data_IF_164270464735
#
_entry.id   IF_164270464735
#
_cell.length_a   1.000
_cell.length_b   1.000
_cell.length_c   1.000
_cell.angle_alpha   90.00
_cell.angle_beta   90.00
_cell.angle_gamma   90.00
#
_symmetry.space_group_name_H-M   'P 1'
#
loop_
_entity.id
_entity.type
_entity.pdbx_description
1 polymer ?
#
# COMPACT_ATOMS: atom_id res chain seq x y z
N UNK A 1 -6.27 -65.38 25.75
CA UNK A 1 -7.08 -64.28 24.83
C UNK A 1 -6.06 -63.42 24.32
N UNK A 2 -5.59 -63.41 23.18
CA UNK A 2 -4.50 -63.16 22.21
C UNK A 2 -4.31 -61.84 21.51
N UNK A 3 -3.89 -60.66 22.16
CA UNK A 3 -3.65 -59.28 21.64
C UNK A 3 -2.51 -59.42 20.73
N UNK A 4 -2.13 -60.00 19.35
CA UNK A 4 -1.25 -59.46 18.33
C UNK A 4 -2.05 -60.03 16.92
N UNK A 5 -2.39 -58.81 16.30
CA UNK A 5 -2.74 -58.21 14.88
C UNK A 5 -3.14 -56.95 14.75
N UNK A 6 -2.68 -56.04 15.17
CA UNK A 6 -3.41 -54.24 14.34
C UNK A 6 -2.12 -54.02 13.92
N UNK A 7 -0.78 -53.94 13.16
CA UNK A 7 0.13 -53.25 12.57
C UNK A 7 0.51 -53.86 11.03
N UNK A 8 0.01 -53.61 10.32
CA UNK A 8 0.40 -53.25 9.01
C UNK A 8 -0.81 -52.93 8.14
N UNK A 9 -1.91 -52.53 8.01
CA UNK A 9 -2.63 -52.30 7.04
C UNK A 9 -2.46 -50.13 7.81
N UNK A 10 -1.80 -49.95 8.32
CA UNK A 10 -1.72 -48.37 9.10
C UNK A 10 -0.19 -47.86 8.28
N UNK A 11 0.54 -48.99 7.84
CA UNK A 11 1.61 -48.59 6.84
C UNK A 11 2.03 -48.50 5.48
N UNK A 12 0.52 -49.05 4.94
CA UNK A 12 0.14 -49.07 3.68
C UNK A 12 0.15 -47.30 3.05
N UNK A 13 -0.66 -47.01 3.73
CA UNK A 13 -1.22 -45.60 3.45
C UNK A 13 -0.32 -44.55 2.83
N UNK A 14 0.55 -44.48 3.50
CA UNK A 14 1.68 -43.58 3.41
C UNK A 14 3.14 -43.89 2.25
N UNK A 15 2.63 -45.06 1.71
CA UNK A 15 3.43 -45.25 0.34
C UNK A 15 2.74 -45.58 -0.66
N UNK A 16 1.58 -45.21 -0.51
CA UNK A 16 0.38 -45.19 -1.89
C UNK A 16 0.75 -43.72 -2.87
N UNK A 17 1.34 -42.59 -2.33
CA UNK A 17 1.57 -41.28 -2.67
C UNK A 17 2.97 -41.93 -3.57
N UNK A 18 3.69 -43.06 -3.57
CA UNK A 18 5.11 -42.85 -4.30
C UNK A 18 4.68 -43.79 -5.54
N UNK A 19 3.60 -44.44 -6.25
CA UNK A 19 3.70 -45.75 -7.35
C UNK A 19 2.61 -44.93 -8.13
N UNK A 20 2.09 -43.94 -8.45
CA UNK A 20 1.63 -42.91 -9.96
C UNK A 20 2.33 -42.72 -10.44
N UNK A 21 3.50 -43.07 -10.88
CA UNK A 21 4.76 -42.23 -11.65
C UNK A 21 5.00 -43.15 -13.25
N UNK A 22 4.74 -44.57 -12.57
CA UNK A 22 4.81 -45.74 -13.86
C UNK A 22 3.54 -45.41 -14.77
N UNK A 23 3.35 -44.61 -15.75
CA UNK A 23 3.49 -44.77 -16.99
C UNK A 23 2.14 -43.66 -17.60
N UNK A 24 2.88 -43.26 -18.33
CA UNK A 24 2.78 -42.46 -19.76
C UNK A 24 2.34 -40.85 -19.51
N UNK A 25 2.55 -40.31 -18.70
CA UNK A 25 2.14 -38.88 -18.30
C UNK A 25 3.16 -38.05 -17.20
N UNK A 26 4.62 -37.79 -18.12
CA UNK A 26 5.59 -37.62 -17.48
C UNK A 26 5.38 -35.90 -16.53
N UNK A 27 4.09 -35.69 -15.85
CA UNK A 27 4.11 -34.64 -15.16
C UNK A 27 5.15 -33.93 -14.38
N UNK A 28 6.11 -33.18 -15.49
CA UNK A 28 7.24 -32.69 -14.91
C UNK A 28 6.73 -31.63 -13.49
N UNK A 29 7.13 -31.97 -12.82
CA UNK A 29 7.00 -31.06 -11.90
C UNK A 29 8.01 -30.47 -11.39
N UNK A 30 9.10 -30.68 -11.86
CA UNK A 30 10.87 -30.06 -12.25
C UNK A 30 10.32 -28.26 -12.23
N UNK A 31 9.18 -28.22 -12.79
CA UNK A 31 8.60 -26.60 -13.42
C UNK A 31 8.00 -25.89 -12.08
N UNK A 32 7.53 -26.80 -11.30
CA UNK A 32 6.41 -25.78 -10.07
C UNK A 32 6.89 -25.40 -9.01
N UNK A 33 7.92 -25.54 -8.39
CA UNK A 33 8.58 -24.62 -7.38
C UNK A 33 10.25 -24.55 -7.28
N UNK A 34 10.59 -24.09 -8.25
CA UNK A 34 11.93 -23.32 -8.54
C UNK A 34 11.86 -21.91 -7.67
N UNK A 35 12.04 -21.87 -6.70
CA UNK A 35 11.67 -20.56 -6.27
C UNK A 35 12.87 -19.24 -6.76
N UNK A 36 12.54 -18.19 -7.23
CA UNK A 36 13.35 -17.49 -8.12
C UNK A 36 13.59 -16.74 -7.19
N UNK A 37 15.31 -16.18 -7.24
CA UNK A 37 15.54 -14.96 -6.91
C UNK A 37 15.14 -13.72 -6.81
N UNK A 38 14.62 -12.97 -5.89
CA UNK A 38 14.31 -11.68 -5.47
C UNK A 38 15.46 -10.78 -5.96
N UNK A 39 15.35 -10.21 -6.66
CA UNK A 39 16.10 -8.91 -7.15
C UNK A 39 15.16 -7.90 -6.85
N UNK A 40 15.10 -6.75 -6.23
CA UNK A 40 14.72 -5.45 -6.59
C UNK A 40 15.34 -4.07 -6.10
N UNK A 41 15.34 -3.36 -6.65
CA UNK A 41 15.24 -1.81 -6.38
C UNK A 41 14.58 -0.57 -6.38
N UNK A 42 14.79 -0.16 -5.29
CA UNK A 42 13.90 1.03 -4.87
C UNK A 42 14.47 2.18 -4.71
N UNK A 43 13.20 3.25 -4.63
CA UNK A 43 14.05 4.68 -4.18
C UNK A 43 12.79 5.05 -3.25
N UNK A 44 13.36 6.20 -1.73
CA UNK A 44 12.91 6.55 -1.09
C UNK A 44 12.90 7.85 -1.38
N UNK A 45 12.07 8.54 -1.59
CA UNK A 45 11.89 10.23 -1.97
C UNK A 45 10.93 10.96 -1.31
N UNK A 46 11.55 12.34 -0.40
CA UNK A 46 10.33 12.96 0.30
C UNK A 46 9.16 13.64 -0.84
N UNK A 47 8.48 14.31 -0.14
CA UNK A 47 6.99 15.28 -0.65
C UNK A 47 7.61 15.96 -1.45
N UNK A 48 8.55 16.23 -1.66
CA UNK A 48 9.45 17.39 -2.70
C UNK A 48 10.33 16.41 -4.03
N UNK A 49 10.24 15.10 -3.85
CA UNK A 49 11.13 14.39 -5.04
C UNK A 49 12.53 13.93 -4.21
N UNK A 50 12.70 15.05 -3.29
CA UNK A 50 14.31 14.92 -2.60
C UNK A 50 14.70 13.43 -2.19
N UNK A 51 16.07 12.51 -2.33
CA UNK A 51 16.12 11.51 -1.74
C UNK A 51 16.21 11.67 -0.32
N UNK A 52 15.63 10.01 0.21
CA UNK A 52 15.69 10.36 1.92
C UNK A 52 16.85 8.94 1.68
N UNK A 53 17.77 9.16 3.20
CA UNK A 53 19.08 8.63 3.59
C UNK A 53 18.39 7.93 4.52
N UNK A 54 18.79 6.92 4.80
CA UNK A 54 18.95 6.16 5.55
C UNK A 54 17.25 5.17 6.37
N UNK A 55 16.70 5.44 5.97
CA UNK A 55 15.10 5.16 5.96
C UNK A 55 15.51 3.76 5.72
N UNK A 56 14.82 2.76 6.65
CA UNK A 56 14.63 1.87 7.07
C UNK A 56 13.72 0.97 6.16
N UNK A 57 13.87 0.58 5.01
CA UNK A 57 12.61 -0.22 4.59
C UNK A 57 12.18 -1.71 4.92
N UNK A 58 11.34 -1.69 5.80
CA UNK A 58 10.82 -3.17 5.98
C UNK A 58 10.20 -3.97 4.62
N UNK A 59 10.79 -5.43 4.47
CA UNK A 59 10.26 -5.89 3.59
C UNK A 59 9.99 -7.28 3.64
N UNK A 60 9.23 -7.94 2.85
CA UNK A 60 8.70 -9.49 3.30
C UNK A 60 8.41 -10.82 2.04
N UNK A 61 9.43 -11.70 2.07
CA UNK A 61 9.18 -12.28 0.73
C UNK A 61 8.80 -13.59 1.15
N UNK A 62 7.75 -14.16 0.46
CA UNK A 62 6.69 -15.33 0.20
C UNK A 62 7.60 -16.24 -0.50
N UNK A 63 7.90 -17.39 0.69
CA UNK A 63 8.49 -18.76 0.13
C UNK A 63 7.52 -19.67 0.27
N UNK A 64 7.73 -20.43 -1.14
CA UNK A 64 6.68 -21.77 -1.26
C UNK A 64 7.42 -22.88 -1.21
N UNK A 65 8.83 -22.79 -0.68
CA UNK A 65 9.70 -23.87 -0.40
C UNK A 65 9.06 -25.39 0.61
N UNK A 66 8.95 -26.33 0.41
CA UNK A 66 8.56 -27.47 1.09
C UNK A 66 9.18 -27.96 1.92
N UNK A 67 8.83 -28.33 3.02
CA UNK A 67 7.87 -28.13 3.62
C UNK A 67 6.96 -27.40 4.06
N UNK A 68 7.29 -25.92 4.58
CA UNK A 68 6.68 -25.08 5.08
C UNK A 68 6.79 -23.43 4.20
N UNK A 69 5.52 -23.56 3.94
CA UNK A 69 5.69 -22.28 3.02
C UNK A 69 5.58 -20.84 3.67
N UNK A 70 6.27 -20.17 3.81
CA UNK A 70 5.88 -19.17 4.61
C UNK A 70 6.65 -17.73 4.54
N UNK A 71 6.83 -16.76 5.26
CA UNK A 71 7.24 -15.77 5.27
C UNK A 71 8.58 -15.07 5.80
N UNK A 72 9.24 -14.60 4.84
CA UNK A 72 10.63 -14.04 5.27
C UNK A 72 10.62 -12.67 5.79
N UNK A 73 10.67 -12.31 6.65
CA UNK A 73 10.62 -10.79 6.45
C UNK A 73 12.50 -10.02 6.76
N UNK A 74 12.26 -8.94 6.19
CA UNK A 74 13.33 -8.33 5.82
C UNK A 74 13.76 -7.06 6.38
N UNK A 75 15.20 -6.50 6.29
CA UNK A 75 15.14 -4.79 6.19
C UNK A 75 15.83 -4.43 5.46
N UNK A 76 16.32 -3.35 4.67
CA UNK A 76 17.50 -2.47 4.33
C UNK A 76 17.13 -0.85 4.62
N UNK A 77 18.33 0.07 4.30
CA UNK A 77 18.63 1.14 4.51
C UNK A 77 18.82 1.92 3.35
N UNK A 78 18.28 2.85 2.91
CA UNK A 78 18.40 3.95 2.06
C UNK A 78 20.01 4.27 2.05
N UNK A 79 20.81 4.74 1.01
CA UNK A 79 21.99 5.40 0.53
C UNK A 79 21.52 6.81 0.21
N UNK A 80 22.30 7.45 0.00
CA UNK A 80 22.85 9.01 -0.01
C UNK A 80 21.55 9.51 -0.95
N UNK A 81 21.74 9.09 -2.38
CA UNK A 81 20.75 8.77 -3.08
C UNK A 81 19.00 8.27 -2.98
N UNK A 82 19.11 8.23 -1.89
CA UNK A 82 17.92 7.46 -1.72
C UNK A 82 17.48 6.08 -1.45
N UNK A 83 18.48 5.17 -2.41
CA UNK A 83 18.41 3.97 -3.39
C UNK A 83 18.61 3.05 -1.94
N UNK A 84 17.41 1.78 -2.65
CA UNK A 84 17.98 1.15 -2.10
C UNK A 84 17.90 -0.32 -2.46
N UNK A 85 18.34 -1.58 -2.43
CA UNK A 85 18.62 -2.73 -3.35
C UNK A 85 18.40 -4.26 -2.60
N UNK A 86 17.40 -5.31 -2.99
CA UNK A 86 17.10 -6.17 -2.23
C UNK A 86 17.75 -8.05 -3.42
N UNK A 87 18.60 -8.05 -2.55
CA UNK A 87 19.46 -9.15 -3.54
C UNK A 87 19.14 -11.13 -2.53
N UNK A 88 18.33 -10.23 -1.38
CA UNK A 88 18.60 -11.86 -0.42
C UNK A 88 16.68 -12.17 -0.34
N UNK A 89 16.67 -13.43 -0.78
CA UNK A 89 15.77 -13.80 -1.00
C UNK A 89 15.62 -14.75 -1.76
N UNK A 90 14.66 -15.49 -1.52
CA UNK A 90 14.09 -17.06 -2.61
C UNK A 90 12.89 -17.31 -2.54
N UNK A 91 11.90 -16.82 -3.59
CA UNK A 91 10.40 -16.96 -3.40
C UNK A 91 9.88 -16.59 -4.59
N UNK A 92 8.41 -16.07 -4.33
CA UNK A 92 7.52 -15.81 -5.80
C UNK A 92 7.05 -14.34 -5.43
N UNK A 93 6.50 -13.88 -3.98
CA UNK A 93 6.24 -12.65 -4.08
C UNK A 93 6.86 -11.97 -3.23
N UNK A 94 7.12 -10.62 -3.26
CA UNK A 94 7.89 -9.87 -2.57
C UNK A 94 7.07 -8.42 -1.91
N UNK A 95 6.83 -8.05 -0.73
CA UNK A 95 6.43 -6.95 -0.48
C UNK A 95 7.02 -5.99 0.16
N UNK A 96 6.79 -4.79 0.35
CA UNK A 96 7.11 -3.93 1.09
C UNK A 96 6.24 -3.85 1.93
N UNK A 97 6.19 -3.67 3.25
CA UNK A 97 5.89 -3.54 4.41
C UNK A 97 5.50 -2.14 4.98
N UNK A 98 6.64 -1.59 5.39
CA UNK A 98 6.76 -0.33 5.91
C UNK A 98 8.15 -0.12 5.42
N UNK A 99 8.29 1.45 5.46
CA UNK A 99 9.32 2.55 5.68
C UNK A 99 9.88 3.35 6.31
N UNK A 100 10.49 2.90 7.22
CA UNK A 100 10.75 4.04 8.69
C UNK A 100 11.90 4.91 8.74
N UNK A 101 11.45 6.07 8.55
CA UNK A 101 12.61 7.34 8.95
C UNK A 101 12.03 8.10 10.16
N UNK A 102 13.33 8.40 11.49
CA UNK A 102 13.36 9.21 12.49
C UNK A 102 12.59 10.30 11.93
N UNK A 103 12.94 10.97 10.83
CA UNK A 103 12.48 12.46 10.80
C UNK A 103 11.30 12.75 9.82
N UNK A 104 10.59 11.54 9.22
CA UNK A 104 9.52 11.17 8.71
C UNK A 104 8.23 11.06 9.35
N UNK A 105 7.30 11.87 8.83
CA UNK A 105 6.06 11.66 9.53
C UNK A 105 5.17 10.31 9.43
N UNK A 106 5.05 10.12 8.04
CA UNK A 106 4.10 8.90 7.63
C UNK A 106 4.77 8.48 6.81
N UNK A 107 4.92 6.97 6.16
CA UNK A 107 4.86 6.51 4.94
C UNK A 107 3.69 6.83 4.25
N UNK A 108 3.14 7.35 3.17
CA UNK A 108 2.33 7.44 2.08
C UNK A 108 1.33 6.36 2.56
N UNK A 109 0.21 6.30 2.77
CA UNK A 109 -0.63 4.82 2.95
C UNK A 109 -0.96 4.35 1.72
N UNK A 110 -1.40 3.50 1.38
CA UNK A 110 -2.15 3.26 0.11
C UNK A 110 -0.63 2.66 -1.51
N UNK A 111 0.47 3.37 -0.86
CA UNK A 111 1.99 2.92 -1.56
C UNK A 111 2.33 1.96 -1.23
N UNK A 112 2.25 1.68 -0.22
CA UNK A 112 3.46 0.94 1.01
C UNK A 112 2.65 -0.26 1.42
N UNK A 113 1.01 -0.38 1.66
CA UNK A 113 0.13 -1.48 2.08
C UNK A 113 0.31 -2.30 0.69
N UNK A 114 0.96 -3.20 0.48
CA UNK A 114 1.12 -4.63 -0.45
C UNK A 114 1.10 -4.05 -2.10
N UNK A 115 2.33 -3.00 -2.24
CA UNK A 115 2.91 -3.36 -3.22
C UNK A 115 3.84 -5.09 -3.58
N UNK A 116 2.84 -5.81 -4.06
CA UNK A 116 2.98 -6.72 -4.25
C UNK A 116 3.45 -7.09 -5.78
N UNK A 117 4.98 -7.91 -5.48
CA UNK A 117 5.71 -7.81 -6.68
C UNK A 117 5.76 -9.34 -6.87
N UNK A 118 5.07 -10.47 -8.33
CA UNK A 118 4.96 -11.27 -8.56
C UNK A 118 6.61 -11.37 -9.39
N UNK A 119 7.34 -12.61 -9.13
CA UNK A 119 8.53 -12.84 -9.57
C UNK A 119 8.13 -14.49 -10.70
N UNK A 120 6.96 -14.80 -10.36
CA UNK A 120 6.47 -16.93 -11.12
C UNK A 120 6.32 -16.35 -12.63
N UNK A 121 7.71 -16.82 -13.23
CA UNK A 121 7.65 -16.66 -14.63
C UNK A 121 6.37 -17.25 -15.69
N UNK A 122 5.51 -17.97 -14.52
CA UNK A 122 4.45 -18.61 -15.32
C UNK A 122 3.13 -17.31 -15.60
N UNK A 123 3.27 -15.93 -15.01
CA UNK A 123 2.28 -15.05 -14.75
C UNK A 123 2.87 -14.19 -15.61
N UNK A 124 2.08 -13.51 -17.03
CA UNK A 124 2.52 -12.65 -17.77
C UNK A 124 2.69 -11.19 -17.11
N UNK A 125 2.24 -10.61 -15.79
CA UNK A 125 2.85 -9.38 -15.41
C UNK A 125 3.67 -10.10 -14.16
N UNK A 126 4.80 -10.24 -15.23
CA UNK A 126 6.25 -10.64 -13.63
C UNK A 126 6.43 -9.30 -13.57
N UNK A 127 7.02 -8.94 -12.03
CA UNK A 127 7.90 -7.62 -11.95
C UNK A 127 9.33 -8.25 -12.30
N UNK A 128 9.61 -7.30 -13.35
CA UNK A 128 11.38 -7.11 -14.23
C UNK A 128 11.59 -5.95 -13.35
N UNK A 129 12.77 -6.06 -12.31
CA UNK A 129 14.01 -5.41 -11.64
C UNK A 129 14.47 -4.18 -12.52
N UNK A 130 14.41 -3.22 -12.96
CA UNK A 130 15.52 -2.67 -13.38
C UNK A 130 16.12 -1.63 -12.46
N UNK A 131 17.71 -1.45 -12.75
CA UNK A 131 18.10 -0.81 -11.82
C UNK A 131 18.25 0.70 -12.63
N UNK A 132 17.92 0.91 -13.39
CA UNK A 132 17.48 2.93 -14.01
C UNK A 132 16.39 3.03 -13.76
N UNK A 133 15.48 2.17 -13.54
CA UNK A 133 13.67 2.54 -13.30
C UNK A 133 13.45 2.02 -11.81
N UNK A 134 14.20 2.68 -11.13
CA UNK A 134 13.46 2.11 -9.66
C UNK A 134 12.54 2.01 -9.40
N UNK A 135 11.52 1.16 -8.35
CA UNK A 135 10.36 1.99 -7.72
C UNK A 135 10.26 2.88 -6.81
N UNK A 136 9.50 4.00 -6.93
CA UNK A 136 9.65 5.47 -6.44
C UNK A 136 8.80 5.11 -5.34
N UNK A 137 9.11 4.95 -3.93
CA UNK A 137 8.30 5.51 -2.76
C UNK A 137 8.54 6.94 -2.30
N UNK A 138 7.03 7.25 -2.06
CA UNK A 138 7.09 8.90 -1.22
C UNK A 138 6.85 8.55 -0.02
N UNK A 139 7.17 9.57 0.32
CA UNK A 139 7.63 9.38 2.51
C UNK A 139 7.53 11.00 2.65
N UNK A 140 6.89 11.50 3.71
CA UNK A 140 6.43 12.88 4.15
C UNK A 140 7.65 12.98 5.28
N UNK A 141 8.54 14.30 5.15
CA UNK A 141 9.31 14.80 6.16
C UNK A 141 8.71 15.52 7.20
N UNK A 142 8.78 15.42 8.62
CA UNK A 142 8.20 15.94 9.89
C UNK A 142 9.00 17.57 9.36
N UNK A 143 8.21 18.55 9.31
CA UNK A 143 8.85 19.73 9.12
C UNK A 143 8.50 20.38 10.34
N UNK A 144 9.67 21.39 10.65
CA UNK A 144 9.63 21.98 11.90
C UNK A 144 9.00 23.05 11.92
N UNK A 145 8.74 23.66 10.54
CA UNK A 145 8.17 24.46 10.10
C UNK A 145 6.87 24.37 9.84
N UNK A 146 5.72 25.14 9.32
CA UNK A 146 5.25 25.24 8.01
C UNK A 146 5.65 25.59 6.79
N UNK A 147 5.30 24.25 6.00
CA UNK A 147 5.79 24.32 5.10
C UNK A 147 4.31 24.17 3.75
N UNK A 148 4.17 25.76 2.97
CA UNK A 148 3.45 25.59 1.91
C UNK A 148 3.27 24.55 0.75
N UNK A 149 2.45 23.63 0.85
CA UNK A 149 2.19 22.63 -0.41
C UNK A 149 1.50 23.21 -1.47
N UNK A 150 2.04 24.25 -2.32
CA UNK A 150 1.20 24.86 -3.47
C UNK A 150 1.67 23.65 -4.32
N UNK A 151 0.66 23.19 -4.75
CA UNK A 151 0.32 22.77 -6.31
C UNK A 151 -0.96 23.07 -6.24
N UNK A 152 -1.47 24.13 -7.27
CA UNK A 152 -2.71 24.11 -8.48
C UNK A 152 -3.35 22.90 -8.56
N UNK A 153 -4.56 22.81 -7.47
CA UNK A 153 -5.38 21.38 -7.62
C UNK A 153 -7.07 21.97 -7.64
N UNK A 154 -7.71 21.51 -8.14
CA UNK A 154 -9.19 21.20 -8.09
C UNK A 154 -9.38 19.97 -7.98
N UNK A 155 -10.72 19.98 -6.61
CA UNK A 155 -11.00 18.91 -6.27
C UNK A 155 -12.11 18.90 -6.04
N UNK A 156 -12.97 17.73 -6.54
CA UNK A 156 -14.27 17.42 -6.51
C UNK A 156 -14.65 16.50 -5.44
N UNK A 157 -15.49 16.86 -5.33
CA UNK A 157 -16.24 15.51 -3.66
C UNK A 157 -17.57 15.55 -3.87
N UNK A 158 -17.92 14.22 -4.58
CA UNK A 158 -18.88 13.20 -4.41
C UNK A 158 -19.72 13.68 -3.46
N UNK A 159 -20.27 14.27 -2.76
CA UNK A 159 -21.79 14.09 -1.38
C UNK A 159 -22.83 12.95 -1.83
N UNK A 160 -22.49 12.11 -1.11
CA UNK A 160 -23.38 11.09 -1.35
C UNK A 160 -25.31 11.46 -0.52
N UNK A 161 -26.34 11.21 -1.71
CA UNK A 161 -27.50 11.51 -1.43
C UNK A 161 -28.06 11.01 -0.25
N UNK A 162 -27.78 9.87 0.40
CA UNK A 162 -28.51 9.27 1.37
C UNK A 162 -27.75 9.46 2.76
N UNK A 163 -28.11 9.42 4.01
CA UNK A 163 -27.18 10.10 5.38
C UNK A 163 -26.63 9.19 6.34
N UNK A 164 -26.65 8.46 6.66
CA UNK A 164 -26.70 7.25 7.88
C UNK A 164 -25.36 6.86 8.69
N UNK A 165 -24.23 6.98 7.37
CA UNK A 165 -23.13 6.46 8.32
C UNK A 165 -21.85 7.60 8.15
N UNK A 166 -21.34 7.46 9.42
CA UNK A 166 -19.97 8.34 9.58
C UNK A 166 -19.47 8.55 8.54
N UNK A 167 -19.49 10.61 7.95
CA UNK A 167 -18.97 10.36 6.45
C UNK A 167 -17.55 11.57 6.82
N UNK A 168 -16.73 10.99 6.77
CA UNK A 168 -15.46 11.60 6.72
C UNK A 168 -14.92 10.84 5.49
N UNK A 169 -14.23 12.25 4.74
CA UNK A 169 -12.80 11.68 3.53
C UNK A 169 -11.55 12.66 4.12
N UNK A 170 -10.48 11.77 4.15
CA UNK A 170 -9.43 11.96 4.05
C UNK A 170 -8.93 12.33 2.52
N UNK A 171 -7.54 13.49 2.52
CA UNK A 171 -7.55 13.93 1.36
C UNK A 171 -5.93 14.14 1.61
N UNK A 172 -5.01 13.44 0.86
CA UNK A 172 -3.02 13.37 0.66
C UNK A 172 -3.27 15.00 -0.10
N UNK A 173 -2.49 15.44 0.30
CA UNK A 173 -2.02 16.77 -0.75
C UNK A 173 -0.99 16.54 -1.29
N UNK A 174 0.25 15.29 -1.15
CA UNK A 174 1.26 14.66 -1.77
C UNK A 174 0.85 13.88 -3.00
N UNK A 175 -0.44 13.30 -2.37
CA UNK A 175 -0.39 12.42 -3.79
C UNK A 175 -1.80 12.88 -4.75
N UNK A 176 -2.25 13.78 -4.01
CA UNK A 176 -3.67 13.98 -5.01
C UNK A 176 -4.42 13.43 -4.65
N UNK A 177 -4.45 12.12 -3.65
CA UNK A 177 -5.50 11.48 -4.22
C UNK A 177 -6.60 11.53 -2.65
N UNK A 178 -8.25 11.12 -2.97
CA UNK A 178 -8.81 11.26 -2.42
C UNK A 178 -9.43 9.57 -1.74
N UNK A 179 -9.26 9.70 -0.16
CA UNK A 179 -9.46 7.82 0.43
C UNK A 179 -10.77 8.04 1.08
N UNK A 180 -11.54 7.43 0.96
CA UNK A 180 -13.01 6.53 1.61
C UNK A 180 -12.58 6.61 2.32
N UNK A 181 -13.65 6.79 3.50
CA UNK A 181 -14.15 6.75 5.10
C UNK A 181 -13.47 5.60 5.90
N UNK A 182 -12.66 4.44 5.06
CA UNK A 182 -13.02 3.27 5.85
C UNK A 182 -11.72 3.39 6.57
N UNK A 183 -10.86 3.75 6.71
CA UNK A 183 -9.43 4.57 7.70
C UNK A 183 -9.17 5.17 8.81
N UNK A 184 -10.49 5.63 9.49
CA UNK A 184 -10.38 6.46 10.82
C UNK A 184 -9.74 5.76 11.85
N UNK A 185 -10.22 4.62 11.94
CA UNK A 185 -9.28 3.88 13.02
C UNK A 185 -8.28 3.10 12.70
N UNK A 186 -7.94 3.32 11.50
CA UNK A 186 -6.81 3.25 11.06
C UNK A 186 -5.34 3.63 11.43
N UNK A 187 -4.50 3.88 12.77
CA UNK A 187 -3.82 5.21 12.73
C UNK A 187 -2.61 5.25 11.65
N UNK A 188 -2.26 4.43 10.81
CA UNK A 188 -1.01 4.05 9.59
C UNK A 188 -1.33 5.18 8.72
N UNK A 189 -2.54 5.98 8.76
CA UNK A 189 -2.72 6.91 7.75
C UNK A 189 -3.01 8.55 8.03
N UNK A 190 -2.05 8.98 7.29
CA UNK A 190 -2.04 10.64 7.85
C UNK A 190 -2.75 11.47 6.21
N UNK A 191 -3.17 11.80 6.78
CA UNK A 191 -4.33 13.30 5.53
C UNK A 191 -4.00 14.92 6.24
N UNK A 192 -3.86 15.22 4.91
CA UNK A 192 -3.69 16.81 5.09
C UNK A 192 -5.05 17.91 5.03
N UNK A 193 -6.20 16.97 4.76
CA UNK A 193 -7.48 17.49 5.05
C UNK A 193 -8.33 16.22 5.50
N UNK A 194 -8.80 16.90 6.32
CA UNK A 194 -10.22 15.90 7.07
C UNK A 194 -11.68 16.53 6.32
N UNK A 195 -12.55 16.07 5.47
CA UNK A 195 -13.95 16.17 4.73
C UNK A 195 -14.61 15.86 5.84
N UNK A 196 -16.17 16.54 6.33
CA UNK A 196 -17.21 15.62 7.06
C UNK A 196 -17.97 17.14 6.45
N UNK A 197 -19.52 16.56 6.62
CA UNK A 197 -20.93 17.15 5.76
C UNK A 197 -21.74 16.79 6.53
N UNK A 198 -22.93 17.79 5.84
CA UNK A 198 -24.01 17.24 7.00
C UNK A 198 -24.71 18.10 5.75
N UNK A 199 -26.00 17.51 5.45
CA UNK A 199 -27.35 17.67 4.90
C UNK A 199 -28.56 18.17 5.84
N UNK A 200 -28.88 19.19 5.42
CA UNK A 200 -30.15 19.91 6.12
C UNK A 200 -31.05 19.28 5.00
N UNK A 201 -32.13 18.22 5.15
CA UNK A 201 -33.16 18.20 4.23
C UNK A 201 -34.22 18.84 4.07
N UNK A 202 -34.66 19.96 5.27
CA UNK A 202 -35.18 20.76 5.01
C UNK A 202 -35.58 21.97 4.06
N UNK A 203 -33.99 22.38 4.24
CA UNK A 203 -33.20 23.76 3.46
C UNK A 203 -32.50 23.44 2.66
N UNK A 204 -32.79 21.82 2.25
CA UNK A 204 -32.08 21.48 1.11
C UNK A 204 -30.54 21.87 0.80
N UNK A 205 -29.82 22.09 2.30
CA UNK A 205 -28.41 23.00 2.24
C UNK A 205 -27.42 21.56 2.28
N UNK A 206 -26.35 21.70 1.82
CA UNK A 206 -25.28 20.98 2.57
C UNK A 206 -24.34 22.01 3.12
N UNK A 207 -23.91 21.63 4.51
CA UNK A 207 -22.28 22.34 5.09
C UNK A 207 -21.22 21.20 5.25
N UNK A 208 -20.16 21.57 4.46
CA UNK A 208 -19.28 20.77 4.44
C UNK A 208 -18.19 21.43 5.51
N UNK A 209 -17.68 20.54 6.39
CA UNK A 209 -16.36 20.89 7.29
C UNK A 209 -15.09 20.54 6.90
N UNK A 210 -14.11 21.60 6.75
CA UNK A 210 -13.17 21.55 6.28
C UNK A 210 -11.83 21.20 7.55
N UNK A 211 -11.30 20.01 7.77
CA UNK A 211 -9.96 20.40 8.77
C UNK A 211 -8.68 20.09 8.15
N UNK A 212 -7.64 21.32 8.31
CA UNK A 212 -6.26 20.59 8.52
C UNK A 212 -5.79 19.77 9.56
N UNK A 213 -5.32 18.80 8.80
CA UNK A 213 -4.85 17.86 10.10
C UNK A 213 -3.36 17.76 10.54
N UNK A 214 -2.83 17.65 11.46
CA UNK A 214 -1.51 18.03 11.84
C UNK A 214 -1.01 19.07 13.00
N UNK A 215 -0.40 18.73 13.58
CA UNK A 215 0.45 19.86 14.33
C UNK A 215 1.09 20.70 13.45
N UNK A 216 0.67 22.36 13.21
CA UNK A 216 1.18 23.11 12.37
C UNK A 216 0.39 23.59 11.44
N UNK A 217 -0.85 22.11 10.52
CA UNK A 217 -1.65 22.58 9.81
C UNK A 217 -2.38 23.40 9.74
N UNK A 218 -2.79 24.27 8.70
CA UNK A 218 -3.44 24.97 8.80
C UNK A 218 -4.07 25.72 7.09
N UNK A 219 -5.17 26.70 6.92
CA UNK A 219 -5.53 27.44 5.50
C UNK A 219 -4.88 28.33 5.58
N UNK A 220 -4.72 28.57 4.54
CA UNK A 220 -4.22 30.72 4.44
C UNK A 220 -5.41 30.60 2.78
N UNK A 221 -6.13 31.28 3.03
CA UNK A 221 -7.32 31.74 2.29
C UNK A 221 -7.18 33.06 1.94
N UNK A 222 -7.33 32.58 0.38
CA UNK A 222 -7.14 34.20 -0.32
C UNK A 222 -8.20 34.64 -0.79
N UNK A 223 -9.26 35.72 -0.48
CA UNK A 223 -10.20 36.02 -0.78
C UNK A 223 -10.56 36.15 -2.28
N UNK A 224 -9.42 36.45 -2.95
CA UNK A 224 -9.24 36.96 -4.45
C UNK A 224 -10.56 36.23 -5.31
N UNK A 225 -11.21 34.94 -4.93
CA UNK A 225 -11.70 33.88 -5.53
C UNK A 225 -13.55 33.44 -4.54
N UNK A 226 -13.58 34.55 -3.90
CA UNK A 226 -15.19 34.05 -3.42
C UNK A 226 -16.92 34.82 -4.27
N UNK A 227 -16.18 34.03 -5.55
CA UNK A 227 -17.29 34.26 -6.72
C UNK A 227 -18.85 34.28 -5.55
N UNK A 228 -19.33 35.71 -5.67
CA UNK A 228 -20.78 36.53 -5.18
C UNK A 228 -21.63 35.01 -5.57
N UNK A 229 -22.22 34.30 -4.93
CA UNK A 229 -23.74 33.54 -6.14
C UNK A 229 -24.24 35.17 -6.51
N UNK A 230 -25.01 34.44 -7.54
CA UNK A 230 -26.10 35.80 -8.05
C UNK A 230 -27.01 35.75 -7.52
N UNK A 231 -27.51 36.80 -6.82
CA UNK A 231 -28.56 37.58 -6.00
C UNK A 231 -29.65 36.66 -6.39
N UNK A 232 -29.62 36.15 -7.66
CA UNK A 232 -31.08 35.22 -8.18
C UNK A 232 -30.56 33.84 -9.12
N UNK A 233 -29.46 33.33 -8.29
CA UNK A 233 -29.14 31.91 -8.32
C UNK A 233 -28.43 31.66 -9.41
N UNK A 234 -28.20 30.14 -9.49
CA UNK A 234 -27.51 29.74 -10.77
C UNK A 234 -28.60 29.22 -11.70
N UNK A 235 -28.72 29.94 -13.13
CA UNK A 235 -29.83 29.14 -14.08
C UNK A 235 -29.13 28.17 -14.77
N UNK A 236 -29.67 26.93 -14.89
CA UNK A 236 -29.43 25.53 -15.67
C UNK A 236 -29.62 26.19 -16.85
N UNK A 237 -28.95 25.89 -18.40
CA UNK A 237 -29.08 26.01 -19.84
C UNK A 237 -29.80 24.55 -19.73
#
# INVERSE_FOLDING_TARGET
MNMKKLSLAFRLSVLLIACLVTNGCGIVLDGFLAETRILFYGKVVDQYGEPVEGATVLYEVESFSLPFPGYRNGNVKTGKDGRFRIRDGRGSRFFIKDIICEHCAYPVPGKIKEIQYEYRSSYTDCFKPDKGRPEVFVIRRKEKEAVHLYQRWSMEVDLPAETNDERWRGWDLSSGDCRKPYCKNNPQFFFDLEFTWEHDEEKREWTVHVKANGENAGFQLRDEMLYIAPEDGYVRE
#
